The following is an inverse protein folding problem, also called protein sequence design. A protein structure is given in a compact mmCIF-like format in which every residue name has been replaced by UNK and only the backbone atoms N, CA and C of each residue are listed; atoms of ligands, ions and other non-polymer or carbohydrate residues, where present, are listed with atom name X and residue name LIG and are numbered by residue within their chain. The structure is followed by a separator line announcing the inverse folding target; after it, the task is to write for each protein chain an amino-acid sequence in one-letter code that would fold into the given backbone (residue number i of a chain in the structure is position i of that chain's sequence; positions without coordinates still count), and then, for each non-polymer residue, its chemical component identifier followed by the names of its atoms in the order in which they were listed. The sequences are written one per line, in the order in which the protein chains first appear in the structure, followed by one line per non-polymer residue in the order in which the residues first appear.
data_IF_426581073644
#
_entry.id   IF_426581073644
#
_cell.length_a   1.000
_cell.length_b   1.000
_cell.length_c   1.000
_cell.angle_alpha   90.00
_cell.angle_beta   90.00
_cell.angle_gamma   90.00
#
_symmetry.space_group_name_H-M   'P 1'
#
loop_
_entity.id
_entity.type
_entity.pdbx_description
1 polymer ?
#
# COMPACT_ATOMS: atom_id res chain seq x y z
N UNK A 1 -8.54 -7.54 -3.33
CA UNK A 1 -8.21 -6.76 -2.58
C UNK A 1 -7.17 -6.03 -4.19
N UNK A 2 -6.44 -5.19 -3.35
CA UNK A 2 -5.55 -4.42 -4.12
C UNK A 2 -4.63 -4.98 -5.06
N UNK A 3 -3.46 -5.70 -3.98
CA UNK A 3 -2.57 -6.77 -4.81
C UNK A 3 -2.91 -7.75 -5.82
N UNK A 4 -4.67 -8.44 -5.48
CA UNK A 4 -4.66 -9.41 -6.60
C UNK A 4 -5.49 -8.38 -7.94
N UNK A 5 -6.25 -7.83 -8.02
CA UNK A 5 -6.03 -7.04 -8.97
C UNK A 5 -4.92 -6.23 -9.74
N UNK A 6 -3.48 -6.07 -9.19
CA UNK A 6 -2.54 -5.98 -10.05
C UNK A 6 -2.18 -7.14 -10.52
N UNK A 7 -1.63 -8.38 -9.71
CA UNK A 7 -0.98 -9.32 -10.32
C UNK A 7 -2.06 -10.47 -11.63
N UNK A 8 -3.17 -9.90 -10.90
CA UNK A 8 -4.25 -10.59 -12.10
C UNK A 8 -3.88 -10.13 -13.65
N UNK A 9 -3.56 -8.38 -13.32
CA UNK A 9 -3.60 -8.31 -14.90
C UNK A 9 -2.20 -8.99 -15.94
N UNK A 10 -1.58 -8.90 -14.73
CA UNK A 10 -0.01 -9.52 -15.39
C UNK A 10 0.17 -11.45 -15.31
N UNK A 11 -0.96 -11.97 -14.81
CA UNK A 11 -0.66 -12.91 -15.10
C UNK A 11 -0.03 -14.23 -13.77
N UNK A 12 0.51 -13.44 -12.65
CA UNK A 12 0.95 -14.11 -12.09
C UNK A 12 0.48 -15.08 -10.91
N UNK A 13 1.76 -16.17 -11.43
CA UNK A 13 1.06 -17.57 -10.41
C UNK A 13 1.01 -17.76 -8.53
N UNK A 14 2.53 -16.80 -8.27
CA UNK A 14 2.78 -16.58 -7.14
C UNK A 14 2.10 -15.13 -5.91
N UNK A 15 1.01 -15.32 -5.83
CA UNK A 15 0.21 -14.16 -5.52
C UNK A 15 0.54 -13.47 -3.91
N UNK A 16 1.00 -15.08 -3.23
CA UNK A 16 1.24 -14.84 -1.95
C UNK A 16 2.90 -14.29 -1.15
N UNK A 17 3.70 -14.15 -2.92
CA UNK A 17 5.00 -13.21 -2.49
C UNK A 17 4.33 -11.82 -2.56
N UNK A 18 3.57 -11.45 -2.34
CA UNK A 18 3.20 -9.89 -3.13
C UNK A 18 3.08 -9.28 -1.59
N UNK A 19 3.45 -7.85 -1.36
CA UNK A 19 2.90 -7.08 -0.26
C UNK A 19 2.85 -5.67 -1.02
N UNK A 20 2.07 -4.50 -0.07
CA UNK A 20 2.07 -3.53 -0.23
C UNK A 20 2.75 -2.73 0.69
N UNK A 21 3.70 -1.67 0.18
CA UNK A 21 4.82 -0.80 0.92
C UNK A 21 4.22 0.43 0.34
N UNK A 22 3.95 1.16 2.05
CA UNK A 22 3.34 2.63 1.24
C UNK A 22 5.22 3.41 2.38
N UNK A 23 5.43 4.23 1.37
CA UNK A 23 6.82 5.09 1.74
C UNK A 23 6.13 6.45 2.25
N UNK A 24 7.25 7.14 2.61
CA UNK A 24 6.94 8.93 3.54
C UNK A 24 8.04 9.20 2.44
N UNK A 25 7.96 9.91 1.14
CA UNK A 25 9.20 10.04 0.64
C UNK A 25 9.80 11.51 1.27
N UNK A 26 9.17 12.18 1.79
CA UNK A 26 10.06 13.39 2.41
C UNK A 26 11.46 12.53 3.68
N UNK A 27 10.92 12.09 4.30
CA UNK A 27 11.42 11.51 5.35
C UNK A 27 12.28 9.88 5.13
N UNK A 28 11.44 9.23 4.44
CA UNK A 28 11.66 7.72 4.24
C UNK A 28 11.41 6.52 4.93
N UNK A 29 10.18 7.08 5.58
CA UNK A 29 9.15 6.19 6.53
C UNK A 29 8.78 5.16 5.41
N UNK A 30 9.07 3.68 6.20
CA UNK A 30 8.19 2.48 5.51
C UNK A 30 7.60 1.54 6.23
N UNK A 31 6.53 1.59 5.38
CA UNK A 31 5.69 1.22 6.40
C UNK A 31 4.58 -0.40 5.33
N UNK A 32 4.90 -1.24 6.07
CA UNK A 32 4.00 -2.78 5.26
C UNK A 32 2.40 -2.71 6.07
N UNK A 33 1.91 -2.79 4.37
CA UNK A 33 0.42 -2.89 4.50
C UNK A 33 0.07 -4.30 4.77
N UNK A 34 -0.98 -4.68 6.12
CA UNK A 34 -1.49 -5.37 5.89
C UNK A 34 -2.79 -6.29 5.18
N UNK A 35 -2.70 -7.56 4.44
CA UNK A 35 -3.48 -7.61 2.91
C UNK A 35 -4.74 -7.40 3.38
N UNK A 36 -5.37 -7.35 4.88
CA UNK A 36 -6.77 -7.00 5.16
C UNK A 36 -7.17 -5.66 5.66
N UNK A 37 -6.16 -5.26 5.62
CA UNK A 37 -6.29 -3.98 6.10
C UNK A 37 -6.75 -2.69 4.92
N UNK A 38 -7.91 -2.27 5.01
CA UNK A 38 -8.92 -1.41 4.19
C UNK A 38 -7.99 -0.15 3.52
N UNK A 39 -8.32 0.30 2.07
CA UNK A 39 -7.66 1.18 1.60
C UNK A 39 -7.84 2.44 2.59
N UNK A 40 -9.39 3.03 3.11
CA UNK A 40 -9.88 3.66 3.69
C UNK A 40 -9.16 4.28 5.26
N UNK A 41 -8.88 2.71 5.55
CA UNK A 41 -8.69 3.27 7.09
C UNK A 41 -7.02 3.67 6.69
N UNK A 42 -6.16 3.06 5.89
CA UNK A 42 -4.90 3.56 5.65
C UNK A 42 -5.01 4.64 5.17
N UNK A 43 -5.68 5.77 4.72
CA UNK A 43 -5.95 6.74 4.07
C UNK A 43 -5.84 7.99 5.48
N UNK A 44 -6.95 7.48 6.45
CA UNK A 44 -7.62 7.80 7.07
C UNK A 44 -6.35 8.00 8.56
N UNK A 45 -5.45 7.06 8.54
CA UNK A 45 -3.86 6.76 9.12
C UNK A 45 -2.84 8.09 9.35
N UNK A 46 -2.62 7.65 7.51
CA UNK A 46 -1.46 8.10 7.33
C UNK A 46 -1.57 9.37 6.92
N UNK A 47 -2.55 10.21 5.97
CA UNK A 47 -3.23 11.08 5.47
C UNK A 47 -3.45 12.28 6.59
N UNK A 48 -3.80 11.95 7.45
CA UNK A 48 -4.12 12.85 8.94
C UNK A 48 -3.58 13.69 9.15
N UNK A 49 -2.14 13.74 9.00
CA UNK A 49 -0.94 14.56 9.72
C UNK A 49 -0.27 14.68 8.31
N UNK A 50 -0.63 14.20 7.29
CA UNK A 50 0.85 14.36 6.30
C UNK A 50 0.26 14.69 4.90
N UNK A 51 0.50 15.34 3.77
CA UNK A 51 0.01 15.28 2.71
C UNK A 51 0.00 13.72 1.55
N UNK A 52 -1.14 13.65 0.99
CA UNK A 52 -0.88 12.32 0.04
C UNK A 52 -0.11 12.49 -0.88
N UNK A 53 0.63 13.22 -1.53
CA UNK A 53 1.48 13.22 -2.78
C UNK A 53 2.93 12.95 -2.17
N UNK A 54 3.08 13.46 -0.51
CA UNK A 54 4.25 12.67 0.13
C UNK A 54 4.33 11.62 0.29
N UNK A 55 3.04 10.60 -0.27
CA UNK A 55 2.98 9.28 -0.03
C UNK A 55 3.13 8.67 -1.14
N UNK A 56 3.93 7.38 -1.42
CA UNK A 56 4.01 6.65 -2.49
C UNK A 56 3.83 5.23 -2.37
#
# INVERSE_FOLDING_TARGET
GIIQKIVDIHKVKHVACFGLRLTHVPSGDIHWLHPDMGVSHVREKYEQNRPQDEWR
#
